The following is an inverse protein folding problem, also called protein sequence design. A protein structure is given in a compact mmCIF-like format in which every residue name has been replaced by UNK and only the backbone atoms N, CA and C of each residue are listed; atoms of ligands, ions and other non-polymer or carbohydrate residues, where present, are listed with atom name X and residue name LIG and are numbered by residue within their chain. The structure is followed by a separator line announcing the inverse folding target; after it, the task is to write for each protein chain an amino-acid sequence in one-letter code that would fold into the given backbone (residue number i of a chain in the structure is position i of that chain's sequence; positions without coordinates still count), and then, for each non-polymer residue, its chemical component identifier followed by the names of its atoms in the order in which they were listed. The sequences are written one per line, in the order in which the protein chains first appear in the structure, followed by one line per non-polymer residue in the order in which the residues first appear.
data_IF_816633429452
#
_entry.id   IF_816633429452
#
_cell.length_a   1.000
_cell.length_b   1.000
_cell.length_c   1.000
_cell.angle_alpha   90.00
_cell.angle_beta   90.00
_cell.angle_gamma   90.00
#
_symmetry.space_group_name_H-M   'P 1'
#
loop_
_entity.id
_entity.type
_entity.pdbx_description
1 polymer ?
#
# COMPACT_ATOMS: atom_id res chain seq x y z
N UNK A 1 9.88 19.79 -17.19
CA UNK A 1 9.61 19.16 -17.92
C UNK A 1 9.56 17.37 -18.08
N UNK A 2 8.93 16.99 -16.90
CA UNK A 2 8.46 15.80 -17.41
C UNK A 2 7.45 14.94 -18.00
N UNK A 3 6.43 16.11 -18.42
CA UNK A 3 5.11 15.62 -19.15
C UNK A 3 5.51 14.89 -20.84
N UNK A 4 5.95 16.10 -21.53
CA UNK A 4 6.80 15.85 -23.01
C UNK A 4 7.19 14.85 -22.83
N UNK A 5 7.87 14.22 -22.02
CA UNK A 5 9.04 12.72 -21.91
C UNK A 5 8.07 11.87 -22.40
N UNK A 6 7.33 11.86 -21.16
CA UNK A 6 6.08 11.38 -21.08
C UNK A 6 5.00 10.90 -22.36
N UNK A 7 5.14 11.89 -22.97
CA UNK A 7 3.90 11.91 -23.88
C UNK A 7 4.54 11.03 -25.33
N UNK A 8 6.34 11.42 -25.27
CA UNK A 8 6.58 10.80 -26.59
C UNK A 8 6.63 9.67 -26.24
N UNK A 9 7.21 9.02 -25.26
CA UNK A 9 7.13 7.79 -24.62
C UNK A 9 5.80 7.03 -24.96
N UNK A 10 4.73 7.39 -24.64
CA UNK A 10 3.60 6.77 -25.15
C UNK A 10 3.08 7.04 -26.81
N UNK A 11 3.62 7.74 -27.14
CA UNK A 11 3.31 7.85 -29.01
C UNK A 11 4.70 6.76 -29.50
N UNK A 12 5.69 6.02 -28.50
CA UNK A 12 6.23 5.19 -28.96
C UNK A 12 6.11 3.87 -28.87
N UNK A 13 5.42 4.15 -27.54
CA UNK A 13 4.92 2.68 -27.14
C UNK A 13 3.58 2.26 -27.88
N UNK A 14 2.16 3.29 -28.37
CA UNK A 14 1.33 2.94 -28.95
C UNK A 14 1.68 2.60 -30.68
N UNK A 15 2.87 3.06 -31.17
CA UNK A 15 3.51 2.87 -32.67
C UNK A 15 3.90 1.48 -32.56
N UNK A 16 4.81 1.38 -31.60
CA UNK A 16 5.45 0.07 -31.21
C UNK A 16 4.21 -1.16 -31.36
N UNK A 17 3.48 -1.46 -30.76
CA UNK A 17 2.23 -1.79 -30.45
C UNK A 17 1.67 -2.21 -32.02
N UNK A 18 1.22 -1.09 -32.32
CA UNK A 18 0.67 -0.92 -33.93
C UNK A 18 1.72 -1.54 -34.93
N UNK A 19 3.15 -1.64 -34.89
CA UNK A 19 3.63 -2.22 -35.66
C UNK A 19 3.71 -3.75 -35.39
N UNK A 20 3.92 -4.50 -34.29
CA UNK A 20 3.75 -5.46 -33.52
C UNK A 20 2.37 -6.15 -34.18
N UNK A 21 1.17 -5.91 -34.05
CA UNK A 21 0.18 -6.06 -34.39
C UNK A 21 0.17 -6.55 -35.74
N UNK A 22 0.72 -5.51 -36.52
CA UNK A 22 0.87 -5.91 -38.10
C UNK A 22 1.72 -7.14 -38.42
N UNK A 23 3.29 -6.99 -37.75
CA UNK A 23 3.75 -8.16 -37.79
C UNK A 23 3.25 -9.01 -37.54
N UNK A 24 2.79 -9.55 -36.33
CA UNK A 24 1.76 -10.67 -35.86
C UNK A 24 1.01 -11.33 -36.79
N UNK A 25 0.14 -9.81 -37.28
CA UNK A 25 -1.07 -10.08 -38.42
C UNK A 25 -0.47 -11.00 -39.37
N UNK A 26 0.64 -10.65 -39.97
CA UNK A 26 1.09 -10.98 -41.43
C UNK A 26 1.27 -12.25 -41.52
N UNK A 27 2.41 -12.53 -40.57
CA UNK A 27 3.00 -13.97 -39.75
C UNK A 27 2.07 -15.01 -39.35
N UNK A 28 1.15 -14.96 -38.70
CA UNK A 28 0.19 -15.84 -37.98
C UNK A 28 -1.53 -15.93 -38.34
N UNK A 29 -1.84 -14.39 -39.01
CA UNK A 29 -2.93 -13.88 -39.31
C UNK A 29 -3.88 -13.74 -38.27
N UNK A 30 -5.02 -12.85 -38.36
CA UNK A 30 -5.80 -11.93 -37.61
C UNK A 30 -5.88 -12.63 -36.30
N UNK A 31 -6.84 -13.90 -36.64
CA UNK A 31 -7.04 -14.50 -35.13
C UNK A 31 -6.01 -14.53 -34.15
N UNK A 32 -4.80 -14.61 -34.56
CA UNK A 32 -3.62 -14.94 -33.67
C UNK A 32 -3.55 -13.13 -33.24
N UNK A 33 -3.55 -12.28 -34.21
CA UNK A 33 -2.61 -11.11 -33.88
C UNK A 33 -3.94 -10.25 -32.59
N UNK A 34 -5.22 -11.02 -32.63
CA UNK A 34 -6.28 -10.25 -31.87
C UNK A 34 -6.20 -10.62 -30.91
N UNK A 35 -5.72 -12.24 -30.47
CA UNK A 35 -5.67 -13.29 -29.36
C UNK A 35 -4.32 -12.77 -28.51
N UNK A 36 -3.44 -12.48 -29.04
CA UNK A 36 -1.94 -11.57 -28.40
C UNK A 36 -2.56 -10.11 -27.66
N UNK A 37 -3.46 -9.33 -28.83
CA UNK A 37 -3.43 -8.20 -28.35
C UNK A 37 -4.81 -8.14 -26.90
N UNK A 38 -5.51 -9.05 -26.81
CA UNK A 38 -6.28 -9.06 -25.86
C UNK A 38 -5.60 -9.59 -24.48
N UNK A 39 -4.83 -10.34 -24.78
CA UNK A 39 -3.71 -10.78 -23.52
C UNK A 39 -3.21 -10.04 -23.13
N UNK A 40 -2.46 -9.14 -24.04
CA UNK A 40 -1.40 -7.94 -23.89
C UNK A 40 -2.64 -6.95 -22.81
N UNK A 41 -3.65 -6.65 -23.39
CA UNK A 41 -4.46 -6.13 -22.71
C UNK A 41 -4.98 -6.25 -21.33
N UNK A 42 -5.30 -7.25 -20.89
CA UNK A 42 -5.30 -7.82 -19.91
C UNK A 42 -4.28 -7.88 -18.71
N UNK A 43 -3.27 -8.58 -19.27
CA UNK A 43 -1.66 -8.63 -18.58
C UNK A 43 -1.75 -6.96 -17.85
N UNK A 44 -2.08 -5.85 -18.88
CA UNK A 44 -1.34 -4.19 -18.24
C UNK A 44 -2.38 -3.91 -17.42
N UNK A 45 -4.04 -4.17 -17.43
CA UNK A 45 -5.23 -3.99 -16.34
C UNK A 45 -5.10 -4.87 -15.48
N UNK A 46 -4.37 -6.11 -15.58
CA UNK A 46 -4.07 -6.51 -14.25
C UNK A 46 -2.76 -5.82 -13.28
N UNK A 47 -1.91 -5.59 -14.38
CA UNK A 47 -0.49 -5.02 -13.85
C UNK A 47 -0.94 -3.68 -12.72
N UNK A 48 -1.89 -2.83 -13.54
CA UNK A 48 -2.31 -1.34 -13.19
C UNK A 48 -3.55 -1.82 -11.80
N UNK A 49 -4.13 -2.39 -11.79
CA UNK A 49 -5.02 -2.90 -11.14
C UNK A 49 -4.28 -3.33 -9.62
N UNK A 50 -3.32 -4.52 -9.79
CA UNK A 50 -2.24 -4.81 -8.80
C UNK A 50 -1.47 -3.46 -7.85
N UNK A 51 -1.12 -2.91 -9.25
CA UNK A 51 -0.52 -1.47 -8.44
C UNK A 51 -1.20 -0.29 -7.62
N UNK A 52 -2.54 -0.44 -8.46
CA UNK A 52 -3.49 0.68 -7.74
C UNK A 52 -3.87 -0.12 -6.30
N UNK A 53 -3.59 -1.59 -6.39
CA UNK A 53 -4.40 -2.51 -5.10
C UNK A 53 -3.33 -2.29 -4.24
N UNK A 54 -1.89 -2.02 -4.52
CA UNK A 54 -1.04 -1.60 -3.60
C UNK A 54 -0.93 -0.26 -3.33
N UNK A 55 -1.04 0.51 -3.73
CA UNK A 55 -1.48 2.14 -3.35
C UNK A 55 -2.66 2.10 -2.51
N UNK A 56 -4.12 1.59 -2.65
CA UNK A 56 -4.98 1.90 -2.18
C UNK A 56 -4.64 1.60 -0.74
N UNK A 57 -3.81 -0.01 -0.24
CA UNK A 57 -3.68 -0.35 1.00
C UNK A 57 -2.74 0.63 1.54
N UNK A 58 -2.23 1.97 1.28
CA UNK A 58 -1.49 2.73 1.95
C UNK A 58 -2.14 3.71 1.74
N UNK A 59 -3.50 3.67 0.73
CA UNK A 59 -4.61 5.31 1.06
C UNK A 59 -4.50 5.51 2.34
N UNK A 60 -4.75 7.12 2.53
CA UNK A 60 -5.70 7.61 3.71
C UNK A 60 -6.82 7.07 3.93
N UNK A 61 -7.01 6.68 5.47
CA UNK A 61 -8.17 5.82 5.73
C UNK A 61 -9.34 6.61 5.86
N UNK A 62 -9.06 7.94 6.04
CA UNK A 62 -9.99 9.18 6.62
C UNK A 62 -9.51 10.25 5.94
N UNK A 63 -11.00 10.63 5.30
CA UNK A 63 -10.71 11.94 4.57
C UNK A 63 -11.58 13.17 5.50
N UNK A 64 -11.26 13.90 6.40
CA UNK A 64 -12.11 14.54 7.53
C UNK A 64 -12.14 15.02 8.31
N UNK A 65 -11.42 14.47 9.22
CA UNK A 65 -10.86 14.58 10.69
C UNK A 65 -9.49 15.01 11.40
N UNK A 66 -9.67 16.26 10.69
CA UNK A 66 -8.43 16.98 10.77
C UNK A 66 -7.08 16.87 9.97
N UNK A 67 -5.83 16.52 10.68
CA UNK A 67 -4.67 16.24 10.15
C UNK A 67 -4.24 14.93 10.21
N UNK A 68 -5.21 13.93 10.42
CA UNK A 68 -4.90 12.56 10.62
C UNK A 68 -5.36 11.79 9.17
N UNK A 69 -4.79 11.13 8.83
CA UNK A 69 -4.28 10.17 7.24
C UNK A 69 -4.86 9.38 7.54
N UNK A 70 -4.90 7.92 8.56
CA UNK A 70 -5.10 7.04 9.05
C UNK A 70 -5.57 6.74 10.13
N UNK A 71 -6.61 5.86 10.66
CA UNK A 71 -7.40 5.94 11.54
C UNK A 71 -7.72 4.47 11.88
N UNK A 72 -7.86 3.73 13.01
CA UNK A 72 -8.15 2.50 13.43
C UNK A 72 -8.46 2.22 14.83
N UNK A 73 -9.94 2.03 14.65
CA UNK A 73 -10.27 2.30 15.76
C UNK A 73 -11.28 0.41 15.92
N UNK A 74 -10.98 -0.03 17.33
CA UNK A 74 -11.59 -1.06 17.81
C UNK A 74 -12.02 -1.13 18.80
N UNK A 75 -12.50 -2.23 19.73
CA UNK A 75 -12.88 -2.37 21.12
C UNK A 75 -11.71 -2.22 22.08
N UNK A 76 -10.55 -2.85 21.33
CA UNK A 76 -9.60 -2.70 22.49
C UNK A 76 -8.76 -1.31 22.26
N UNK A 77 -9.10 -0.28 21.38
CA UNK A 77 -8.72 0.89 21.66
C UNK A 77 -8.68 1.59 20.05
N UNK A 78 -7.57 2.13 20.14
CA UNK A 78 -7.10 3.11 18.48
C UNK A 78 -5.98 3.53 18.11
N UNK A 79 -5.48 2.95 17.13
CA UNK A 79 -4.33 3.46 16.45
C UNK A 79 -4.79 4.88 15.54
N UNK A 80 -3.64 5.72 15.41
CA UNK A 80 -3.98 7.29 14.26
C UNK A 80 -2.77 7.26 14.00
N UNK A 81 -2.63 7.57 12.81
CA UNK A 81 -1.48 8.00 12.57
C UNK A 81 -1.57 9.81 11.24
N UNK A 82 -0.79 10.38 11.51
CA UNK A 82 -0.87 11.58 10.95
C UNK A 82 0.66 11.51 9.56
N UNK A 83 0.41 11.35 8.93
CA UNK A 83 1.29 11.65 7.74
C UNK A 83 1.81 12.83 7.72
N UNK A 84 1.47 13.58 7.43
CA UNK A 84 1.86 14.89 7.56
C UNK A 84 2.60 15.71 8.21
N UNK A 85 2.23 15.40 9.62
CA UNK A 85 2.87 15.22 10.45
C UNK A 85 4.15 14.61 10.84
N UNK A 86 4.25 13.03 10.62
CA UNK A 86 5.14 11.99 10.83
C UNK A 86 4.94 11.88 12.49
N UNK A 87 3.50 11.88 12.75
CA UNK A 87 3.30 11.67 13.87
C UNK A 87 2.08 10.37 13.89
N UNK A 88 2.39 9.30 14.79
CA UNK A 88 1.28 8.70 15.29
C UNK A 88 1.29 8.00 16.86
N UNK A 89 -0.22 7.67 16.74
CA UNK A 89 -0.44 7.90 18.45
C UNK A 89 -0.81 6.17 18.14
N UNK A 90 -1.55 5.68 19.61
CA UNK A 90 -1.52 4.35 19.92
C UNK A 90 -2.36 4.29 21.42
N UNK A 91 -3.24 3.90 21.68
CA UNK A 91 -3.79 3.39 22.27
C UNK A 91 -4.47 2.19 22.64
N UNK A 92 -4.36 1.08 23.35
CA UNK A 92 -4.13 -0.45 23.77
C UNK A 92 -4.67 -0.37 25.17
N UNK A 93 -6.34 -0.79 25.83
CA UNK A 93 -6.64 -0.58 26.58
C UNK A 93 -6.63 0.91 27.30
N UNK A 94 -5.90 0.76 28.69
CA UNK A 94 -6.02 2.34 28.92
C UNK A 94 -4.63 3.14 28.98
N UNK A 95 -3.76 2.09 28.24
CA UNK A 95 -2.41 2.85 27.82
C UNK A 95 -2.46 3.59 26.84
N UNK A 96 -1.71 4.46 26.36
CA UNK A 96 -1.58 5.53 25.50
C UNK A 96 -0.18 5.79 25.10
N UNK A 97 0.12 5.95 24.06
CA UNK A 97 2.09 6.09 23.28
C UNK A 97 1.28 7.25 22.35
N UNK A 98 2.02 8.28 22.24
CA UNK A 98 2.74 9.05 21.05
C UNK A 98 3.55 8.99 20.79
N UNK A 99 4.08 8.91 19.07
CA UNK A 99 5.12 9.20 19.02
C UNK A 99 5.76 9.64 17.57
N UNK A 100 6.87 9.90 17.37
CA UNK A 100 7.14 9.92 15.90
C UNK A 100 7.30 8.90 15.36
N UNK A 101 7.48 9.11 13.92
CA UNK A 101 8.30 7.93 12.58
C UNK A 101 9.83 7.44 12.66
N UNK A 102 10.19 8.72 13.44
CA UNK A 102 11.74 8.15 13.97
C UNK A 102 12.13 7.37 15.39
N UNK A 103 10.86 7.19 15.75
CA UNK A 103 10.48 6.24 17.06
C UNK A 103 10.53 4.44 16.51
N UNK A 104 9.75 4.62 15.55
CA UNK A 104 9.57 3.34 14.82
C UNK A 104 10.64 2.76 14.46
N UNK A 105 10.94 1.14 15.42
CA UNK A 105 11.73 0.51 15.24
C UNK A 105 11.60 -0.57 14.24
N UNK A 106 10.35 -0.72 13.88
CA UNK A 106 9.64 -1.65 13.63
C UNK A 106 8.45 -2.28 13.79
N UNK A 107 7.01 -2.62 12.50
CA UNK A 107 6.21 -3.46 13.09
C UNK A 107 5.96 -4.83 12.42
N UNK A 108 5.91 -6.10 13.04
CA UNK A 108 5.85 -7.62 12.81
C UNK A 108 3.83 -7.79 12.82
N UNK A 109 3.83 -8.55 11.76
CA UNK A 109 2.28 -10.01 12.17
C UNK A 109 2.79 -10.83 12.58
N UNK A 110 1.81 -10.62 14.45
CA UNK A 110 2.04 -12.18 15.10
C UNK A 110 0.22 -12.91 14.79
N UNK A 111 0.42 -13.99 14.64
CA UNK A 111 -0.71 -14.91 14.25
C UNK A 111 -0.44 -16.30 15.61
N UNK A 112 -1.39 -16.53 16.21
CA UNK A 112 -1.38 -17.47 17.25
C UNK A 112 -2.40 -17.58 18.19
N UNK A 113 -2.92 -18.97 18.71
CA UNK A 113 -3.99 -18.95 19.19
C UNK A 113 -5.66 -18.72 18.28
N UNK A 114 -5.45 -18.71 17.01
CA UNK A 114 -6.91 -17.62 16.60
C UNK A 114 -6.80 -16.72 16.33
N UNK A 115 -6.28 -15.88 17.22
CA UNK A 115 -5.57 -14.37 16.76
C UNK A 115 -4.62 -13.91 16.32
N UNK A 116 -4.97 -13.27 15.58
CA UNK A 116 -4.17 -12.05 15.02
C UNK A 116 -3.22 -10.35 15.92
N UNK A 117 -2.42 -10.48 15.68
CA UNK A 117 -1.96 -9.19 16.83
C UNK A 117 -0.98 -8.91 15.48
N UNK A 118 -0.54 -6.88 15.63
CA UNK A 118 0.37 -6.34 15.26
C UNK A 118 1.28 -6.22 16.14
N UNK A 119 2.33 -6.32 16.06
CA UNK A 119 3.85 -5.93 17.37
C UNK A 119 4.62 -4.93 16.71
N UNK A 120 4.41 -3.74 17.60
CA UNK A 120 4.91 -2.83 16.96
C UNK A 120 5.59 -2.24 18.14
N UNK A 121 7.17 -2.27 17.75
CA UNK A 121 8.50 -1.87 18.22
C UNK A 121 9.11 -0.55 18.09
N UNK A 122 8.89 0.04 18.95
CA UNK A 122 9.47 1.49 19.82
C UNK A 122 10.72 2.03 20.21
N UNK A 123 11.20 3.09 19.81
CA UNK A 123 12.12 3.59 21.15
C UNK A 123 11.72 3.68 22.44
N UNK A 124 10.49 3.68 22.90
CA UNK A 124 10.05 4.04 24.14
C UNK A 124 10.88 3.28 25.30
N UNK A 125 11.22 3.45 26.50
CA UNK A 125 11.68 2.70 27.38
C UNK A 125 10.82 2.20 28.38
N UNK A 126 9.58 2.84 28.00
CA UNK A 126 8.53 2.21 28.82
C UNK A 126 7.43 1.66 27.92
N UNK A 127 7.36 1.51 26.83
CA UNK A 127 6.41 0.66 25.96
C UNK A 127 7.23 0.16 25.06
N UNK A 128 8.18 -1.01 25.06
CA UNK A 128 9.43 -1.59 23.49
C UNK A 128 8.61 -1.97 22.64
N UNK A 129 7.57 -2.26 23.09
CA UNK A 129 6.66 -3.18 22.09
C UNK A 129 4.86 -3.38 22.50
N UNK A 130 4.26 -2.55 21.24
CA UNK A 130 3.19 -2.63 21.47
C UNK A 130 2.30 -3.69 20.91
N UNK A 131 1.62 -4.40 21.61
CA UNK A 131 0.32 -5.48 20.67
C UNK A 131 -0.74 -5.31 20.52
N UNK A 132 -1.23 -5.01 19.03
CA UNK A 132 -2.08 -4.27 19.03
C UNK A 132 -3.44 -5.46 18.11
N UNK A 133 -3.99 -5.94 18.69
CA UNK A 133 -5.18 -7.38 18.69
C UNK A 133 -5.83 -6.61 17.45
N UNK A 134 -6.04 -7.47 15.86
CA UNK A 134 -6.53 -7.06 14.79
C UNK A 134 -7.31 -8.22 14.56
N UNK A 135 -8.51 -7.91 14.08
CA UNK A 135 -9.97 -8.48 14.02
C UNK A 135 -9.32 -9.53 12.24
N UNK A 136 -8.34 -9.15 11.46
CA UNK A 136 -7.78 -10.08 10.20
C UNK A 136 -6.83 -9.57 9.91
N UNK A 137 -5.84 -10.88 9.62
CA UNK A 137 -4.64 -11.02 8.97
C UNK A 137 -4.41 -9.91 8.08
N UNK A 138 -5.45 -9.77 6.58
CA UNK A 138 -5.11 -8.83 6.08
C UNK A 138 -5.46 -7.11 6.45
N UNK A 139 -6.04 -6.92 7.88
CA UNK A 139 -5.67 -6.02 8.28
C UNK A 139 -4.53 -5.64 9.20
N UNK A 140 -4.24 -6.60 10.03
CA UNK A 140 -2.36 -6.67 10.38
C UNK A 140 -1.51 -6.33 9.14
N UNK A 141 -1.37 -6.89 8.42
CA UNK A 141 -0.58 -6.93 7.29
C UNK A 141 -0.87 -5.62 6.44
N UNK A 142 -1.40 -4.67 6.08
CA UNK A 142 -1.98 -3.41 5.67
C UNK A 142 -1.18 -2.83 7.06
N UNK A 143 -1.73 -2.63 8.05
CA UNK A 143 -0.82 -1.71 9.09
C UNK A 143 0.37 -2.31 9.14
N UNK A 144 0.52 -3.45 9.02
CA UNK A 144 2.45 -3.32 9.23
C UNK A 144 3.31 -2.76 8.05
N UNK A 145 2.48 -2.94 6.63
CA UNK A 145 2.94 -1.88 5.56
C UNK A 145 3.02 -0.53 5.92
N UNK A 146 1.81 0.30 6.50
CA UNK A 146 1.83 1.59 6.28
C UNK A 146 2.69 2.07 7.64
N UNK A 147 2.87 1.17 8.62
CA UNK A 147 4.00 1.49 9.58
C UNK A 147 5.23 1.28 8.84
N UNK A 148 5.53 0.52 8.61
CA UNK A 148 7.18 0.25 7.59
C UNK A 148 7.15 1.72 6.78
N UNK A 149 6.38 2.19 6.05
CA UNK A 149 6.55 2.94 5.33
C UNK A 149 6.58 4.22 5.93
N UNK A 150 6.06 4.16 6.94
CA UNK A 150 6.29 5.79 8.05
C UNK A 150 7.51 5.54 8.25
N UNK A 151 8.46 4.89 8.94
CA UNK A 151 9.47 4.59 9.08
C UNK A 151 10.59 4.88 8.22
N UNK A 152 10.16 4.91 7.33
CA UNK A 152 11.09 4.81 6.12
C UNK A 152 10.52 6.50 5.57
N UNK A 153 9.64 6.86 6.39
CA UNK A 153 9.08 8.43 5.28
C UNK A 153 8.98 8.85 4.03
N UNK A 154 8.29 7.58 3.62
CA UNK A 154 7.61 7.01 2.39
C UNK A 154 6.50 7.23 2.01
N UNK A 155 5.37 7.54 3.22
CA UNK A 155 3.92 7.82 3.37
C UNK A 155 3.41 9.16 2.25
#
# INVERSE_FOLDING_TARGET
MPIVVGLFALIALIYGAVQAFHAIQAAFGLAVALGVAVLVALLLVAAVAYWLRRRRQVAANVHGNGDWTHELKGAWGLVRLAAAKRFWEIHVGDERGAYIFADLLGAEVRTGEGKTWLAVKVTDPRHREWLVPMAREGQAKQWQRILLLAKEQKL
#
